data_IF_892658587291
#
_entry.id   IF_892658587291
#
_cell.length_a   1.000
_cell.length_b   1.000
_cell.length_c   1.000
_cell.angle_alpha   90.00
_cell.angle_beta   90.00
_cell.angle_gamma   90.00
#
_symmetry.space_group_name_H-M   'P 1'
#
loop_
_entity.id
_entity.type
_entity.pdbx_description
1 polymer ?
#
# COMPACT_ATOMS: atom_id res chain seq x y z
N UNK A 1 -3.85 -23.91 -65.15
CA UNK A 1 -4.33 -22.43 -64.75
C UNK A 1 -5.00 -22.01 -63.20
N UNK A 2 -5.93 -23.11 -62.95
CA UNK A 2 -6.61 -23.15 -61.22
C UNK A 2 -5.46 -23.17 -60.40
N UNK A 3 -4.49 -23.91 -60.14
CA UNK A 3 -3.24 -24.19 -59.39
C UNK A 3 -2.48 -23.00 -58.52
N UNK A 4 -2.43 -22.44 -59.34
CA UNK A 4 -1.80 -21.20 -58.88
C UNK A 4 -2.45 -19.82 -58.32
N UNK A 5 -3.59 -19.79 -58.37
CA UNK A 5 -4.05 -18.93 -57.78
C UNK A 5 -4.41 -18.84 -56.23
N UNK A 6 -4.36 -20.49 -56.14
CA UNK A 6 -4.86 -20.80 -54.54
C UNK A 6 -3.25 -20.56 -54.20
N UNK A 7 -2.39 -20.91 -54.62
CA UNK A 7 -1.36 -20.74 -54.10
C UNK A 7 -0.60 -19.10 -53.73
N UNK A 8 -1.13 -18.47 -54.45
CA UNK A 8 -1.16 -17.17 -54.19
C UNK A 8 -1.95 -16.84 -52.83
N UNK A 9 -3.28 -16.91 -53.11
CA UNK A 9 -4.23 -16.90 -52.43
C UNK A 9 -3.38 -17.46 -50.91
N UNK A 10 -3.37 -18.48 -50.86
CA UNK A 10 -2.31 -19.23 -49.18
C UNK A 10 -1.57 -18.10 -48.96
N UNK A 11 -0.79 -17.79 -49.94
CA UNK A 11 0.49 -17.11 -49.12
C UNK A 11 -0.16 -15.76 -48.99
N UNK A 12 -0.63 -14.77 -49.46
CA UNK A 12 -1.64 -13.91 -49.36
C UNK A 12 -1.80 -13.62 -47.63
N UNK A 13 -3.18 -14.97 -47.37
CA UNK A 13 -3.86 -15.10 -46.21
C UNK A 13 -2.61 -15.45 -45.29
N UNK A 14 -1.62 -16.17 -45.44
CA UNK A 14 -0.81 -16.51 -43.85
C UNK A 14 0.17 -15.48 -44.07
N UNK A 15 0.99 -14.17 -44.95
CA UNK A 15 1.30 -13.45 -44.94
C UNK A 15 0.58 -12.60 -44.01
N UNK A 16 -0.92 -12.16 -44.28
CA UNK A 16 -1.99 -11.23 -43.59
C UNK A 16 -2.16 -11.80 -42.18
N UNK A 17 -1.99 -13.09 -41.66
CA UNK A 17 -2.10 -13.50 -40.53
C UNK A 17 -0.93 -13.41 -39.48
N UNK A 18 0.41 -13.24 -40.74
CA UNK A 18 1.62 -12.95 -39.27
C UNK A 18 1.49 -11.55 -39.41
N UNK A 19 1.77 -10.53 -40.48
CA UNK A 19 1.56 -9.19 -40.30
C UNK A 19 0.47 -8.86 -39.01
N UNK A 20 -1.08 -9.32 -39.30
CA UNK A 20 -1.76 -8.96 -38.42
C UNK A 20 -1.61 -9.59 -36.75
N UNK A 21 -0.81 -10.85 -36.97
CA UNK A 21 -0.73 -11.90 -35.29
C UNK A 21 0.43 -10.50 -35.11
N UNK A 22 1.26 -10.09 -35.52
CA UNK A 22 2.25 -9.53 -35.28
C UNK A 22 2.29 -7.93 -34.86
N UNK A 23 1.25 -7.15 -35.23
CA UNK A 23 0.73 -6.22 -34.91
C UNK A 23 0.01 -6.02 -33.79
N UNK A 24 -0.89 -7.22 -33.72
CA UNK A 24 -1.50 -7.19 -32.26
C UNK A 24 -0.83 -7.38 -31.16
N UNK A 25 0.59 -8.71 -31.18
CA UNK A 25 1.27 -8.49 -30.11
C UNK A 25 2.30 -7.48 -29.60
N UNK A 26 2.64 -6.76 -30.73
CA UNK A 26 3.39 -5.43 -30.36
C UNK A 26 2.96 -4.14 -30.05
N UNK A 27 1.60 -4.32 -30.02
CA UNK A 27 1.18 -3.11 -29.27
C UNK A 27 0.96 -2.85 -27.92
N UNK A 28 1.62 -1.87 -27.80
CA UNK A 28 1.57 -1.66 -26.04
C UNK A 28 -0.04 -1.15 -25.14
N UNK A 29 0.13 -1.65 -24.42
CA UNK A 29 -1.58 -1.80 -23.69
C UNK A 29 -1.57 0.17 -23.26
N UNK A 30 -1.03 1.01 -23.00
CA UNK A 30 -0.10 2.29 -22.11
C UNK A 30 0.84 3.01 -23.46
N UNK A 31 0.58 3.64 -23.70
CA UNK A 31 1.83 5.13 -24.30
C UNK A 31 1.32 6.36 -23.26
N UNK A 32 3.22 6.88 -22.99
CA UNK A 32 3.12 8.05 -22.10
C UNK A 32 4.13 8.81 -22.79
N UNK A 33 3.63 9.88 -23.34
CA UNK A 33 4.86 11.05 -24.13
C UNK A 33 4.88 12.07 -22.98
N UNK A 34 6.29 12.03 -23.10
CA UNK A 34 6.87 13.27 -21.82
C UNK A 34 7.00 14.37 -22.86
N UNK A 35 6.64 15.85 -22.65
CA UNK A 35 6.72 16.79 -23.72
C UNK A 35 7.00 17.59 -22.41
N UNK A 36 8.60 18.18 -22.65
CA UNK A 36 9.12 19.12 -21.75
C UNK A 36 9.89 20.29 -22.36
N UNK A 37 9.49 21.63 -21.07
CA UNK A 37 9.63 23.30 -21.38
C UNK A 37 11.51 23.19 -21.35
N UNK A 38 12.13 23.12 -22.93
CA UNK A 38 13.54 23.56 -22.94
C UNK A 38 13.91 24.67 -23.33
N UNK A 39 13.28 25.70 -22.92
CA UNK A 39 13.11 27.21 -23.43
C UNK A 39 13.69 27.82 -22.06
N UNK A 40 14.49 29.21 -22.11
CA UNK A 40 15.27 29.89 -21.11
C UNK A 40 16.45 29.28 -20.80
N UNK A 41 16.37 29.20 -19.86
CA UNK A 41 17.85 29.10 -18.68
C UNK A 41 17.99 27.82 -17.99
N UNK A 42 19.75 27.36 -17.94
CA UNK A 42 19.40 26.13 -17.42
C UNK A 42 19.33 25.85 -16.09
N UNK A 43 19.64 26.56 -15.52
CA UNK A 43 19.33 26.51 -13.49
C UNK A 43 18.22 25.74 -13.12
N UNK A 44 16.91 25.51 -13.50
CA UNK A 44 16.05 25.58 -13.22
C UNK A 44 15.84 24.03 -14.13
N UNK A 45 16.35 23.66 -15.36
CA UNK A 45 15.86 22.43 -15.90
C UNK A 45 16.71 21.30 -15.91
N UNK A 46 17.65 21.01 -14.96
CA UNK A 46 17.68 20.09 -14.37
C UNK A 46 16.76 19.34 -13.44
N UNK A 47 15.87 20.09 -12.70
CA UNK A 47 14.95 19.73 -11.82
C UNK A 47 13.78 19.11 -13.01
N UNK A 48 13.48 19.51 -14.07
CA UNK A 48 12.92 18.69 -15.14
C UNK A 48 13.29 17.26 -15.69
N UNK A 49 14.54 17.35 -15.81
CA UNK A 49 15.19 16.08 -16.25
C UNK A 49 15.15 14.92 -14.83
N UNK A 50 15.85 15.79 -14.10
CA UNK A 50 15.24 14.43 -12.87
C UNK A 50 13.92 14.06 -12.66
N UNK A 51 13.11 14.68 -12.77
CA UNK A 51 11.55 13.94 -12.53
C UNK A 51 11.51 13.76 -13.57
N UNK A 52 11.24 13.86 -14.97
CA UNK A 52 11.06 13.07 -15.91
C UNK A 52 11.28 11.72 -16.18
N UNK A 53 13.53 11.55 -15.95
CA UNK A 53 13.80 10.17 -15.44
C UNK A 53 13.14 9.46 -14.16
N UNK A 54 12.83 10.16 -13.31
CA UNK A 54 12.30 9.39 -12.20
C UNK A 54 11.13 8.81 -12.54
N UNK A 55 10.20 9.75 -13.56
CA UNK A 55 9.05 9.01 -13.71
C UNK A 55 8.78 7.85 -14.67
N UNK A 56 9.73 8.00 -15.95
CA UNK A 56 10.41 7.20 -16.63
C UNK A 56 10.55 5.79 -16.49
N UNK A 57 11.44 5.72 -15.04
CA UNK A 57 11.41 4.73 -14.50
C UNK A 57 10.84 4.00 -13.70
N UNK A 58 9.81 4.50 -13.27
CA UNK A 58 8.37 3.92 -12.26
C UNK A 58 7.31 3.70 -13.24
N UNK A 59 7.89 3.78 -14.96
CA UNK A 59 6.26 3.19 -15.88
C UNK A 59 6.95 1.37 -15.87
N UNK A 60 5.52 1.02 -16.12
CA UNK A 60 5.68 -0.35 -16.68
C UNK A 60 6.62 -0.85 -17.68
N UNK A 61 6.88 -2.25 -17.89
CA UNK A 61 7.99 -2.61 -18.80
C UNK A 61 7.29 -2.30 -19.88
N UNK A 62 6.10 -3.20 -19.93
CA UNK A 62 5.22 -3.16 -21.36
C UNK A 62 4.56 -1.86 -21.51
N UNK A 63 4.97 -1.11 -21.22
CA UNK A 63 4.50 0.65 -21.71
C UNK A 63 5.15 1.32 -22.37
N UNK A 64 5.01 1.95 -23.47
CA UNK A 64 5.92 2.28 -23.88
C UNK A 64 5.82 3.86 -24.17
N UNK A 65 7.27 4.58 -24.04
CA UNK A 65 7.49 5.72 -23.56
C UNK A 65 8.27 6.48 -24.59
N UNK A 66 7.63 7.77 -24.69
CA UNK A 66 8.63 8.69 -25.47
C UNK A 66 8.87 10.23 -25.44
N UNK A 67 9.61 11.18 -25.93
CA UNK A 67 10.10 12.09 -25.12
C UNK A 67 10.37 13.27 -26.52
N UNK A 68 9.66 14.28 -26.20
CA UNK A 68 9.59 15.41 -26.81
C UNK A 68 10.35 16.43 -26.32
N UNK A 69 10.67 17.75 -26.80
CA UNK A 69 11.23 19.04 -26.28
C UNK A 69 10.72 20.07 -27.10
N UNK A 70 10.18 21.12 -26.32
CA UNK A 70 9.47 22.21 -27.04
C UNK A 70 10.73 23.45 -26.44
N UNK A 71 10.77 24.38 -27.11
CA UNK A 71 11.45 25.63 -27.19
C UNK A 71 12.30 26.15 -27.58
N UNK A 72 12.89 27.29 -28.07
CA UNK A 72 13.57 27.61 -29.25
C UNK A 72 12.73 29.44 -30.25
N UNK A 73 13.13 29.37 -31.14
CA UNK A 73 12.26 30.52 -31.85
C UNK A 73 11.16 30.20 -32.57
N UNK A 74 10.27 31.11 -32.08
CA UNK A 74 8.79 31.21 -32.45
C UNK A 74 8.83 30.48 -34.69
N UNK A 75 9.46 31.01 -34.97
CA UNK A 75 9.27 31.25 -36.57
C UNK A 75 10.76 30.22 -37.02
N UNK A 76 11.09 29.28 -36.39
CA UNK A 76 11.97 28.22 -36.80
C UNK A 76 11.10 26.74 -37.02
N UNK A 77 11.97 26.41 -37.53
CA UNK A 77 11.39 24.96 -37.87
C UNK A 77 11.81 24.28 -37.34
N UNK A 78 11.56 23.48 -35.64
CA UNK A 78 12.31 22.25 -34.98
C UNK A 78 12.96 23.53 -33.60
N UNK A 79 12.10 23.90 -33.81
CA UNK A 79 11.54 24.49 -32.19
C UNK A 79 10.72 23.44 -31.16
N UNK A 80 10.03 21.97 -31.81
CA UNK A 80 10.17 21.13 -31.31
C UNK A 80 10.80 20.20 -31.73
N UNK A 81 11.26 19.27 -30.65
CA UNK A 81 12.20 18.29 -31.42
C UNK A 81 12.62 17.03 -30.50
N UNK A 82 11.88 15.70 -31.14
CA UNK A 82 11.87 14.28 -30.97
C UNK A 82 13.14 13.86 -30.32
N UNK A 83 13.65 13.68 -28.97
CA UNK A 83 14.27 13.32 -28.55
C UNK A 83 14.16 11.37 -28.41
N UNK A 84 13.31 11.27 -28.10
CA UNK A 84 13.09 9.47 -27.66
C UNK A 84 12.29 9.08 -28.42
N UNK A 85 12.25 8.49 -29.79
CA UNK A 85 11.15 8.03 -30.35
C UNK A 85 10.48 7.05 -29.24
N UNK A 86 8.80 6.80 -30.19
CA UNK A 86 7.73 5.76 -29.06
C UNK A 86 8.80 4.22 -29.00
N UNK A 87 8.67 3.80 -27.49
CA UNK A 87 8.83 2.62 -27.52
C UNK A 87 9.34 1.74 -26.15
N UNK A 88 8.59 0.36 -26.25
CA UNK A 88 8.99 -0.41 -24.83
C UNK A 88 10.57 -0.24 -24.58
N UNK A 89 10.67 -0.11 -23.08
CA UNK A 89 12.18 -0.46 -22.60
C UNK A 89 13.34 0.74 -22.84
N UNK A 90 12.06 2.12 -22.81
CA UNK A 90 12.88 3.04 -23.61
C UNK A 90 13.08 4.06 -21.83
N UNK A 91 12.66 4.01 -20.83
CA UNK A 91 12.94 4.51 -19.45
C UNK A 91 14.51 4.90 -19.47
N UNK A 92 15.32 3.90 -19.59
CA UNK A 92 17.12 4.87 -19.50
C UNK A 92 17.24 6.26 -20.32
N UNK A 93 16.92 5.69 -21.67
CA UNK A 93 17.28 6.53 -22.81
C UNK A 93 16.19 7.89 -22.83
N UNK A 94 14.97 7.78 -22.31
CA UNK A 94 14.14 8.71 -21.92
C UNK A 94 14.83 9.81 -20.64
N UNK A 95 15.32 9.27 -20.08
CA UNK A 95 16.10 9.47 -18.51
C UNK A 95 17.85 10.56 -19.28
N UNK A 96 18.47 9.47 -20.14
CA UNK A 96 19.44 9.89 -20.72
C UNK A 96 19.14 11.32 -21.73
N UNK A 97 18.16 11.53 -22.37
CA UNK A 97 18.08 12.17 -23.70
C UNK A 97 17.04 13.58 -22.53
N UNK A 98 16.50 13.23 -21.59
CA UNK A 98 16.08 14.51 -20.86
C UNK A 98 17.28 15.39 -20.16
N UNK A 99 18.11 14.77 -19.63
CA UNK A 99 19.56 15.09 -18.96
C UNK A 99 20.60 16.17 -20.32
N UNK A 100 20.20 15.44 -21.71
CA UNK A 100 21.19 15.93 -22.69
C UNK A 100 20.44 17.29 -23.08
N UNK A 101 19.43 17.58 -22.88
CA UNK A 101 18.69 18.79 -23.31
C UNK A 101 19.70 20.26 -22.77
N UNK A 102 19.90 20.90 -23.36
CA UNK A 102 20.39 22.46 -23.37
C UNK A 102 19.03 23.26 -23.24
N UNK A 103 18.29 24.06 -22.45
CA UNK A 103 17.50 24.72 -22.84
C UNK A 103 18.09 26.08 -23.22
N UNK A 104 16.82 26.60 -24.46
CA UNK A 104 17.42 27.70 -25.10
C UNK A 104 16.52 28.50 -25.63
N UNK A 105 15.93 29.92 -25.97
CA UNK A 105 14.82 30.33 -26.86
C UNK A 105 13.20 30.41 -25.98
N UNK A 106 12.28 30.80 -26.79
CA UNK A 106 11.38 30.98 -25.97
C UNK A 106 10.48 29.77 -26.04
N UNK A 107 9.50 29.83 -24.96
CA UNK A 107 8.60 28.53 -24.87
C UNK A 107 7.71 28.42 -26.00
N UNK A 108 7.55 27.30 -27.01
CA UNK A 108 6.72 27.04 -28.15
C UNK A 108 5.58 26.04 -27.84
N UNK A 109 5.40 26.27 -26.51
CA UNK A 109 4.12 25.45 -26.18
C UNK A 109 3.12 24.55 -26.59
N UNK A 110 2.46 25.79 -27.50
CA UNK A 110 1.45 25.42 -29.10
C UNK A 110 2.01 24.34 -29.91
N UNK A 111 3.13 24.85 -30.11
CA UNK A 111 4.07 23.63 -31.21
C UNK A 111 4.53 22.58 -30.72
N UNK A 112 4.91 22.34 -29.32
CA UNK A 112 4.99 21.04 -28.41
C UNK A 112 3.66 20.09 -28.16
N UNK A 113 2.71 20.87 -28.52
CA UNK A 113 1.58 20.40 -28.24
C UNK A 113 0.75 19.18 -29.70
N UNK A 114 0.85 20.47 -29.96
CA UNK A 114 0.67 20.12 -31.98
C UNK A 114 1.17 18.67 -32.08
N UNK A 115 2.70 19.06 -32.26
CA UNK A 115 3.84 17.27 -32.36
C UNK A 115 3.59 16.26 -31.80
N UNK A 116 2.86 16.74 -30.39
CA UNK A 116 2.71 15.52 -29.23
C UNK A 116 1.42 14.73 -29.89
N UNK A 117 0.58 15.88 -30.76
CA UNK A 117 -0.50 14.81 -31.24
C UNK A 117 -0.49 14.40 -32.45
N UNK A 118 0.33 14.78 -33.50
CA UNK A 118 0.87 14.43 -34.59
C UNK A 118 1.57 13.03 -34.36
N UNK A 119 2.23 12.66 -33.12
CA UNK A 119 2.85 11.39 -33.12
C UNK A 119 1.63 10.03 -32.70
N UNK A 120 0.52 10.23 -32.62
CA UNK A 120 -0.81 9.78 -32.14
C UNK A 120 -1.35 9.62 -33.81
N UNK A 121 -0.79 10.83 -35.44
CA UNK A 121 -1.68 10.48 -36.08
C UNK A 121 -1.32 9.29 -37.66
N UNK A 122 0.07 8.89 -36.90
CA UNK A 122 0.38 7.91 -37.99
C UNK A 122 0.04 6.25 -37.61
N UNK A 123 -0.35 5.36 -38.73
CA UNK A 123 -0.53 4.33 -38.41
C UNK A 123 0.93 3.10 -38.22
N UNK A 124 0.60 2.76 -37.19
CA UNK A 124 1.33 1.59 -36.35
C UNK A 124 3.35 2.00 -36.06
N UNK A 125 3.59 1.54 -35.50
CA UNK A 125 3.73 0.60 -34.00
C UNK A 125 3.44 1.44 -32.83
N UNK A 126 3.02 2.63 -32.85
CA UNK A 126 3.19 3.79 -31.65
C UNK A 126 1.78 4.40 -30.74
N UNK A 127 0.44 3.30 -30.83
CA UNK A 127 -0.33 4.08 -30.06
C UNK A 127 -0.81 3.10 -28.74
N UNK A 128 -1.36 3.60 -27.66
CA UNK A 128 -1.46 2.57 -26.50
C UNK A 128 -3.25 1.77 -26.93
N UNK A 129 -2.92 0.46 -26.92
CA UNK A 129 -4.23 -0.38 -26.72
C UNK A 129 -5.50 0.42 -25.97
N UNK A 130 -5.05 0.63 -24.82
CA UNK A 130 -6.11 1.05 -23.56
C UNK A 130 -6.01 2.52 -23.28
N UNK A 131 -4.50 3.38 -23.22
CA UNK A 131 -4.73 4.91 -22.67
C UNK A 131 -3.41 5.12 -23.66
N UNK A 132 -3.72 6.65 -23.81
CA UNK A 132 -2.88 7.26 -24.80
C UNK A 132 -2.79 8.68 -23.66
N UNK A 133 -1.44 9.24 -23.29
CA UNK A 133 -1.66 10.48 -22.60
C UNK A 133 0.08 11.20 -22.52
N UNK A 134 -0.42 12.12 -22.25
CA UNK A 134 0.67 13.26 -23.19
C UNK A 134 0.92 13.88 -21.51
N UNK A 135 2.41 13.48 -20.58
CA UNK A 135 2.54 14.42 -19.73
C UNK A 135 3.44 16.03 -20.09
N UNK A 136 3.09 17.07 -19.74
CA UNK A 136 3.34 18.08 -20.45
C UNK A 136 4.22 18.95 -18.90
N UNK A 137 5.55 19.16 -19.02
CA UNK A 137 6.27 19.78 -17.87
C UNK A 137 6.41 21.06 -18.41
N UNK A 138 5.82 22.34 -17.95
CA UNK A 138 5.95 23.45 -18.18
C UNK A 138 6.94 25.00 -17.07
N UNK A 139 7.59 25.38 -17.81
CA UNK A 139 8.63 26.18 -16.64
C UNK A 139 8.23 27.99 -17.31
N UNK A 140 7.89 28.30 -18.42
CA UNK A 140 7.20 29.26 -18.32
C UNK A 140 5.95 29.91 -18.59
N UNK A 141 5.06 28.49 -18.45
CA UNK A 141 3.32 28.73 -18.48
C UNK A 141 2.63 29.00 -19.71
N UNK A 142 3.22 29.37 -20.49
CA UNK A 142 2.49 29.56 -21.92
C UNK A 142 3.40 29.50 -23.19
N UNK A 143 2.49 29.42 -24.19
CA UNK A 143 3.26 29.50 -25.89
C UNK A 143 3.52 31.51 -25.82
N UNK A 144 4.95 31.85 -25.66
CA UNK A 144 5.47 33.07 -26.27
C UNK A 144 5.24 33.09 -27.99
N UNK A 145 4.57 32.42 -28.93
CA UNK A 145 4.78 33.11 -29.97
C UNK A 145 3.04 33.80 -30.47
N UNK A 146 2.46 33.88 -29.46
CA UNK A 146 1.71 35.06 -29.64
C UNK A 146 0.32 34.74 -30.56
N UNK A 147 -0.26 33.47 -30.60
CA UNK A 147 -1.35 32.89 -31.10
C UNK A 147 -2.21 33.36 -29.70
N UNK A 148 -3.77 33.95 -29.93
CA UNK A 148 -4.72 33.78 -29.83
C UNK A 148 -5.55 32.65 -29.01
N UNK A 149 -6.19 32.44 -28.06
CA UNK A 149 -7.03 31.34 -27.45
C UNK A 149 -7.96 30.77 -28.40
N UNK A 150 -8.81 31.30 -29.09
CA UNK A 150 -9.69 30.63 -30.06
C UNK A 150 -9.06 30.44 -31.12
N UNK A 151 -7.44 30.72 -31.41
CA UNK A 151 -7.00 29.79 -32.63
C UNK A 151 -6.02 28.81 -31.88
N UNK A 152 -5.19 28.63 -30.73
CA UNK A 152 -4.93 27.74 -30.20
C UNK A 152 -6.49 26.80 -30.17
N UNK A 153 -7.36 27.00 -29.40
CA UNK A 153 -8.41 26.14 -29.61
C UNK A 153 -8.74 25.03 -31.05
N UNK A 154 -8.86 26.17 -31.98
CA UNK A 154 -9.31 25.61 -33.46
C UNK A 154 -8.22 24.34 -33.87
N UNK A 155 -6.82 24.64 -33.54
CA UNK A 155 -6.05 24.44 -34.35
C UNK A 155 -5.67 22.85 -33.35
N UNK A 156 -5.61 22.72 -32.03
CA UNK A 156 -5.75 21.68 -31.22
C UNK A 156 -6.75 20.82 -31.59
N UNK A 157 -8.24 21.08 -31.98
CA UNK A 157 -9.41 20.53 -31.73
C UNK A 157 -8.70 19.75 -33.50
N UNK A 158 -8.73 20.42 -34.59
CA UNK A 158 -8.11 19.88 -35.67
C UNK A 158 -7.06 18.75 -35.86
N UNK A 159 -6.16 18.69 -35.18
CA UNK A 159 -5.25 18.07 -34.81
C UNK A 159 -4.95 16.79 -34.08
N UNK A 160 -6.55 17.38 -32.94
CA UNK A 160 -7.09 15.85 -32.42
C UNK A 160 -8.33 14.84 -33.28
N UNK A 161 -8.55 15.98 -34.20
CA UNK A 161 -9.53 14.72 -34.76
C UNK A 161 -8.67 14.34 -35.64
N UNK A 162 -7.84 13.97 -36.28
CA UNK A 162 -7.12 13.76 -37.08
C UNK A 162 -5.93 12.34 -36.72
N UNK A 163 -5.78 12.55 -35.48
CA UNK A 163 -4.83 11.57 -34.78
C UNK A 163 -6.19 10.33 -34.62
N UNK A 164 -7.37 10.43 -34.40
CA UNK A 164 -8.26 8.78 -34.47
C UNK A 164 -8.33 8.26 -33.10
N UNK A 165 -7.46 8.66 -31.48
CA UNK A 165 -6.93 8.44 -31.00
C UNK A 165 -7.58 9.45 -29.68
N UNK A 166 -8.00 9.09 -28.55
CA UNK A 166 -8.16 10.10 -27.47
C UNK A 166 -7.07 9.73 -26.45
N UNK A 167 -6.19 11.24 -26.22
CA UNK A 167 -5.41 11.52 -25.97
C UNK A 167 -5.65 12.12 -24.80
N UNK A 168 -5.27 11.61 -23.56
CA UNK A 168 -5.69 12.46 -22.38
C UNK A 168 -3.86 13.23 -21.85
N UNK A 169 -4.16 14.71 -21.86
CA UNK A 169 -2.90 15.64 -21.51
C UNK A 169 -3.33 16.01 -19.97
N UNK A 170 -2.25 15.96 -19.41
CA UNK A 170 -1.67 16.05 -18.26
C UNK A 170 -0.67 16.85 -18.06
N UNK A 171 -1.06 18.46 -17.25
CA UNK A 171 -0.08 19.15 -17.23
C UNK A 171 0.59 19.83 -15.81
N UNK A 172 1.98 20.15 -15.98
CA UNK A 172 2.64 20.85 -14.67
C UNK A 172 3.34 21.75 -14.70
N UNK A 173 3.25 22.65 -13.94
CA UNK A 173 3.43 24.20 -14.19
C UNK A 173 4.48 24.09 -13.05
N UNK A 174 5.80 24.11 -13.32
CA UNK A 174 6.90 24.24 -12.33
C UNK A 174 7.69 25.78 -11.97
N UNK A 175 7.29 26.30 -10.65
CA UNK A 175 7.82 27.27 -10.61
C UNK A 175 7.57 28.72 -11.29
N UNK A 176 6.00 28.24 -11.60
CA UNK A 176 5.25 29.20 -12.22
C UNK A 176 4.73 30.43 -11.52
N UNK A 177 4.95 31.51 -11.89
CA UNK A 177 4.28 33.00 -11.36
C UNK A 177 2.68 32.71 -11.98
N UNK A 178 1.80 33.30 -10.72
CA UNK A 178 0.58 33.11 -11.09
C UNK A 178 -0.04 33.51 -12.19
N UNK A 179 0.19 34.63 -13.48
CA UNK A 179 0.18 34.99 -14.71
C UNK A 179 0.78 33.82 -15.89
N UNK A 180 1.46 33.05 -15.57
CA UNK A 180 2.45 32.27 -16.17
C UNK A 180 1.19 30.77 -15.76
N UNK A 181 1.15 30.79 -14.76
CA UNK A 181 -0.17 29.45 -14.47
C UNK A 181 -1.36 29.47 -15.16
N UNK A 182 -1.82 30.80 -15.20
CA UNK A 182 -3.31 31.05 -16.17
C UNK A 182 -3.07 30.58 -17.40
N UNK A 183 -2.05 31.46 -18.10
CA UNK A 183 -1.92 31.00 -19.18
C UNK A 183 -2.11 29.22 -19.48
N UNK A 184 -1.15 28.97 -18.99
CA UNK A 184 -1.13 27.26 -19.24
C UNK A 184 -2.72 26.82 -18.81
N UNK A 185 -3.08 27.05 -18.09
CA UNK A 185 -4.26 26.94 -17.86
C UNK A 185 -5.26 26.56 -18.87
N UNK A 186 -5.08 28.11 -19.90
CA UNK A 186 -6.07 28.30 -21.38
C UNK A 186 -5.80 27.21 -22.34
N UNK A 187 -4.12 27.09 -22.30
CA UNK A 187 -3.81 25.59 -22.84
C UNK A 187 -4.38 24.40 -22.88
N UNK A 188 -4.41 23.96 -21.38
CA UNK A 188 -4.54 23.08 -20.98
C UNK A 188 -6.47 22.62 -21.15
N UNK A 189 -7.14 23.59 -21.29
CA UNK A 189 -8.30 23.66 -21.10
C UNK A 189 -8.74 23.60 -22.99
N UNK A 190 -7.57 23.96 -23.57
CA UNK A 190 -7.80 23.89 -25.13
C UNK A 190 -7.81 22.44 -25.89
N UNK A 191 -7.04 21.80 -24.97
CA UNK A 191 -6.62 20.57 -24.91
C UNK A 191 -7.78 19.38 -24.33
N UNK A 192 -8.97 19.65 -23.46
CA UNK A 192 -10.05 19.09 -22.71
C UNK A 192 -8.80 18.82 -21.15
N UNK A 193 -7.92 19.04 -20.91
CA UNK A 193 -7.32 18.28 -19.67
C UNK A 193 -7.80 19.13 -18.55
N UNK A 194 -7.47 18.61 -17.24
CA UNK A 194 -7.70 18.78 -16.11
C UNK A 194 -6.82 20.09 -16.28
N UNK A 195 -6.89 21.21 -14.72
CA UNK A 195 -6.09 22.39 -14.84
C UNK A 195 -5.03 21.79 -13.91
N UNK A 196 -3.72 22.35 -14.78
CA UNK A 196 -2.41 22.07 -14.36
C UNK A 196 -1.87 22.15 -12.71
N UNK A 197 -1.42 21.10 -12.74
CA UNK A 197 -0.58 20.62 -11.47
C UNK A 197 0.67 21.86 -10.84
N UNK A 198 0.30 22.71 -10.19
CA UNK A 198 1.41 23.61 -9.85
C UNK A 198 2.81 23.23 -8.68
N UNK A 199 3.84 23.41 -9.07
CA UNK A 199 4.82 23.00 -8.41
C UNK A 199 5.65 23.76 -8.21
N UNK A 200 6.40 24.01 -6.94
CA UNK A 200 7.30 25.13 -6.24
C UNK A 200 8.91 24.56 -6.16
N UNK A 201 8.78 22.66 -6.05
CA UNK A 201 10.12 22.65 -5.37
C UNK A 201 10.02 21.24 -6.52
N UNK A 202 11.56 20.95 -6.41
CA UNK A 202 11.89 19.82 -7.03
C UNK A 202 11.04 18.23 -6.42
N UNK A 203 11.58 18.29 -5.67
CA UNK A 203 10.29 17.14 -4.89
C UNK A 203 9.11 16.97 -5.19
N UNK A 204 8.39 18.20 -4.88
CA UNK A 204 6.96 18.35 -5.70
C UNK A 204 6.99 17.73 -7.09
N UNK A 205 7.66 18.60 -7.62
CA UNK A 205 7.67 18.23 -9.47
C UNK A 205 7.65 16.42 -9.53
N UNK A 206 9.14 16.24 -9.06
CA UNK A 206 9.01 14.47 -8.80
C UNK A 206 8.23 13.80 -8.98
N UNK A 207 7.23 14.18 -7.67
CA UNK A 207 6.03 13.53 -7.13
C UNK A 207 4.95 13.05 -7.89
N UNK A 208 4.62 14.44 -8.40
CA UNK A 208 3.68 15.27 -9.56
C UNK A 208 3.68 14.35 -10.79
N UNK A 209 5.15 14.75 -11.36
CA UNK A 209 5.15 13.93 -12.38
C UNK A 209 5.27 12.35 -12.59
N UNK A 210 5.55 11.78 -11.41
CA UNK A 210 4.83 10.26 -11.46
C UNK A 210 3.94 10.45 -11.42
N UNK A 211 2.83 10.58 -10.50
CA UNK A 211 1.29 10.32 -10.29
C UNK A 211 1.15 10.70 -11.73
N UNK A 212 1.21 11.57 -12.67
CA UNK A 212 0.97 12.22 -13.72
C UNK A 212 1.46 11.08 -14.89
N UNK A 213 2.14 10.46 -14.63
CA UNK A 213 2.69 9.00 -15.80
C UNK A 213 2.33 8.18 -15.46
N UNK A 214 1.43 7.63 -14.39
CA UNK A 214 0.70 6.42 -14.60
C UNK A 214 -0.87 6.36 -15.24
N UNK A 215 -0.86 5.49 -15.95
CA UNK A 215 -2.42 5.11 -16.47
C UNK A 215 -3.44 5.22 -16.15
N UNK A 216 -4.65 6.16 -16.52
CA UNK A 216 -5.56 6.10 -15.43
C UNK A 216 -6.13 4.79 -14.47
N UNK A 217 -6.19 3.58 -15.84
CA UNK A 217 -6.85 1.97 -15.04
C UNK A 217 -5.85 1.91 -13.91
N UNK A 218 -4.40 1.92 -14.11
CA UNK A 218 -3.47 1.91 -12.67
C UNK A 218 -3.86 2.93 -11.69
N UNK A 219 -4.01 3.97 -11.78
CA UNK A 219 -4.27 4.97 -11.02
C UNK A 219 -5.63 4.57 -10.02
N UNK A 220 -6.61 4.02 -10.54
CA UNK A 220 -7.83 3.95 -10.11
C UNK A 220 -7.86 2.10 -9.64
N UNK A 221 -6.37 1.46 -9.33
CA UNK A 221 -6.13 0.45 -8.88
C UNK A 221 -4.63 1.19 -7.52
N UNK A 222 -5.40 2.30 -7.18
CA UNK A 222 -4.47 2.75 -5.54
C UNK A 222 -5.23 1.50 -4.58
N UNK A 223 -4.38 1.10 -4.36
CA UNK A 223 -4.32 0.80 -2.69
C UNK A 223 -5.15 1.51 -2.18
N UNK A 224 -6.09 1.79 -1.62
CA UNK A 224 -6.89 2.28 -0.60
C UNK A 224 -6.06 1.86 0.53
N UNK A 225 -4.79 3.29 0.70
CA UNK A 225 -4.31 2.98 1.96
C UNK A 225 -5.02 2.99 3.14
N UNK A 226 -5.35 1.63 4.12
CA UNK A 226 -6.04 1.54 4.83
C UNK A 226 -6.20 2.29 6.26
N UNK A 227 -7.04 3.38 6.10
CA UNK A 227 -6.75 4.51 7.41
C UNK A 227 -6.79 3.93 8.83
N UNK A 228 -6.63 3.09 8.84
CA UNK A 228 -6.25 1.82 10.52
C UNK A 228 -5.49 0.69 10.03
N UNK A 229 -4.55 0.53 10.66
CA UNK A 229 -4.55 -1.28 10.49
C UNK A 229 -5.80 -1.57 10.46
N UNK A 230 -6.66 -1.85 10.52
CA UNK A 230 -7.56 -2.46 11.26
C UNK A 230 -8.44 -2.87 9.77
N UNK A 231 -8.94 -1.75 8.98
CA UNK A 231 -9.30 -2.22 7.44
C UNK A 231 -8.25 -2.87 6.96
N UNK A 232 -7.13 -3.29 6.87
CA UNK A 232 -6.10 -4.21 5.91
C UNK A 232 -6.65 -5.63 6.25
N UNK A 233 -7.37 -6.09 7.31
CA UNK A 233 -6.98 -7.47 8.41
C UNK A 233 -8.37 -7.54 7.85
N UNK A 234 -8.28 -8.52 7.16
CA UNK A 234 -9.71 -9.24 6.47
C UNK A 234 -9.74 -11.29 6.57
N UNK A 235 -10.67 -12.09 6.55
CA UNK A 235 -10.51 -13.41 7.05
C UNK A 235 -9.86 -14.10 5.97
N UNK A 236 -9.66 -13.59 4.24
CA UNK A 236 -9.29 -14.08 3.40
C UNK A 236 -7.42 -13.74 3.41
N UNK A 237 -7.21 -12.50 4.23
CA UNK A 237 -6.03 -11.83 4.15
C UNK A 237 -5.37 -12.69 5.00
N UNK A 238 -6.09 -12.84 6.45
CA UNK A 238 -5.63 -13.91 7.81
C UNK A 238 -5.37 -15.04 7.51
N UNK A 239 -6.75 -15.37 6.64
CA UNK A 239 -6.18 -17.11 6.03
C UNK A 239 -5.11 -17.49 5.03
N UNK A 240 -5.05 -16.16 4.12
CA UNK A 240 -3.69 -16.63 3.16
C UNK A 240 -2.17 -16.77 3.72
N UNK A 241 -2.04 -15.92 4.97
CA UNK A 241 -1.14 -15.32 5.49
C UNK A 241 -0.79 -16.84 6.88
N UNK A 242 -2.35 -17.44 7.78
CA UNK A 242 -2.10 -17.92 8.73
C UNK A 242 -3.16 -18.71 8.13
N UNK A 243 -2.64 -19.99 7.53
CA UNK A 243 -3.88 -21.04 7.26
C UNK A 243 -3.84 -22.17 8.24
N UNK A 244 -5.13 -22.35 8.92
CA UNK A 244 -5.55 -22.98 10.22
C UNK A 244 -5.41 -24.50 9.70
N UNK A 245 -6.18 -24.65 8.60
CA UNK A 245 -6.51 -25.92 7.95
C UNK A 245 -7.09 -25.97 6.57
N UNK A 246 -7.23 -27.16 6.23
CA UNK A 246 -7.94 -26.60 4.28
C UNK A 246 -9.06 -26.37 4.42
N UNK A 247 -9.95 -26.77 5.48
CA UNK A 247 -11.94 -26.21 5.65
C UNK A 247 -11.75 -25.22 6.74
N UNK A 248 -11.23 -24.83 7.36
CA UNK A 248 -11.02 -23.80 8.29
C UNK A 248 -11.64 -22.45 7.23
N UNK A 249 -11.69 -21.67 7.87
CA UNK A 249 -11.60 -20.11 7.93
C UNK A 249 -11.86 -19.67 8.72
N UNK A 250 -11.49 -18.20 9.05
CA UNK A 250 -11.37 -16.83 9.97
C UNK A 250 -12.96 -16.60 10.17
N UNK A 251 -13.70 -16.34 11.44
CA UNK A 251 -14.66 -15.49 11.46
C UNK A 251 -14.88 -14.45 12.45
N UNK A 252 -15.65 -13.81 12.44
CA UNK A 252 -15.65 -12.85 13.50
C UNK A 252 -14.55 -11.81 14.11
N UNK A 253 -13.86 -11.05 13.38
CA UNK A 253 -12.55 -10.93 13.41
C UNK A 253 -13.31 -9.11 14.21
N UNK A 254 -12.43 -8.85 15.67
CA UNK A 254 -12.33 -7.83 15.91
C UNK A 254 -10.79 -7.79 16.12
N UNK A 255 -10.57 -5.85 15.77
CA UNK A 255 -9.46 -5.54 15.72
C UNK A 255 -9.85 -3.97 16.24
N UNK A 256 -8.81 -3.61 17.10
CA UNK A 256 -8.20 -2.39 17.92
C UNK A 256 -6.92 -2.32 17.43
N UNK A 257 -6.85 -1.01 17.24
CA UNK A 257 -5.41 -0.46 16.76
C UNK A 257 -4.49 -1.37 16.14
N UNK A 258 -3.70 -2.06 17.20
CA UNK A 258 -1.96 -2.69 16.42
C UNK A 258 -2.49 -4.63 16.77
N UNK A 259 -3.54 -4.94 17.29
CA UNK A 259 -4.13 -6.23 18.13
C UNK A 259 -5.65 -6.60 17.03
N UNK A 260 -5.41 -7.96 17.04
CA UNK A 260 -6.57 -8.64 16.37
C UNK A 260 -6.87 -9.59 16.98
N UNK A 261 -8.28 -10.15 17.39
CA UNK A 261 -8.59 -10.99 18.03
C UNK A 261 -9.69 -11.78 16.67
N UNK A 262 -9.56 -13.26 16.49
CA UNK A 262 -10.01 -13.58 15.24
C UNK A 262 -11.03 -14.97 16.06
N UNK A 263 -11.86 -15.62 15.81
CA UNK A 263 -12.20 -16.83 15.49
C UNK A 263 -12.12 -17.33 14.38
N UNK A 264 -11.69 -19.19 14.43
CA UNK A 264 -11.48 -20.06 13.39
C UNK A 264 -12.17 -21.32 13.57
N UNK A 265 -13.07 -21.66 12.53
CA UNK A 265 -13.55 -22.88 13.21
C UNK A 265 -12.64 -24.41 12.69
N UNK A 266 -12.58 -24.95 13.55
CA UNK A 266 -11.45 -25.97 13.39
C UNK A 266 -11.85 -27.16 12.41
N UNK A 267 -13.13 -27.82 12.69
CA UNK A 267 -14.04 -28.57 11.89
C UNK A 267 -15.63 -28.69 12.49
N UNK A 268 -16.14 -28.88 11.11
CA UNK A 268 -17.99 -28.13 11.78
C UNK A 268 -18.43 -29.59 12.38
N UNK A 269 -17.63 -30.75 12.65
CA UNK A 269 -17.92 -31.52 13.42
C UNK A 269 -17.31 -31.62 14.93
N UNK A 270 -16.90 -30.75 15.15
CA UNK A 270 -16.53 -30.54 16.73
C UNK A 270 -17.16 -29.18 17.36
N UNK A 271 -17.25 -28.18 16.82
CA UNK A 271 -18.21 -26.97 17.40
C UNK A 271 -16.77 -26.18 18.12
N UNK A 272 -15.51 -26.79 18.14
CA UNK A 272 -14.61 -26.09 18.94
C UNK A 272 -13.91 -24.20 17.61
N UNK A 273 -14.57 -23.47 18.30
CA UNK A 273 -14.02 -22.31 18.05
C UNK A 273 -12.43 -22.21 18.37
N UNK A 274 -10.89 -22.11 16.97
CA UNK A 274 -10.48 -21.55 17.57
C UNK A 274 -10.07 -20.23 17.97
N UNK A 275 -9.85 -19.86 19.06
CA UNK A 275 -9.34 -17.92 19.17
C UNK A 275 -7.87 -17.52 18.46
N UNK A 276 -7.67 -16.91 17.91
CA UNK A 276 -6.20 -16.60 17.57
C UNK A 276 -6.06 -15.23 17.62
N UNK A 277 -4.98 -14.82 17.82
CA UNK A 277 -4.84 -13.48 18.13
C UNK A 277 -3.62 -12.45 17.42
N UNK A 278 -3.21 -11.99 17.37
CA UNK A 278 -2.38 -11.53 16.51
C UNK A 278 -2.08 -10.05 16.64
N UNK A 279 -1.08 -9.46 16.11
CA UNK A 279 -0.35 -8.22 16.67
C UNK A 279 0.66 -7.69 15.12
N UNK A 280 0.32 -6.35 14.96
CA UNK A 280 0.99 -5.86 14.28
C UNK A 280 2.00 -5.57 14.04
N UNK A 281 3.30 -6.06 13.79
CA UNK A 281 4.59 -5.93 13.77
C UNK A 281 4.98 -5.29 12.21
N UNK A 282 5.93 -4.41 12.31
CA UNK A 282 6.51 -3.82 11.28
C UNK A 282 5.66 -4.00 9.69
N UNK A 283 4.70 -3.49 10.08
CA UNK A 283 3.43 -3.24 8.93
C UNK A 283 2.98 -5.20 8.48
N UNK A 284 3.19 -5.43 9.30
CA UNK A 284 3.14 -7.43 8.83
C UNK A 284 2.09 -7.81 10.31
N UNK A 285 0.54 -8.79 10.17
CA UNK A 285 0.33 -8.99 11.35
C UNK A 285 1.03 -10.07 11.96
N UNK A 286 1.53 -10.44 13.20
CA UNK A 286 1.95 -11.84 13.26
C UNK A 286 1.25 -12.47 14.61
N UNK A 287 1.38 -13.52 14.22
CA UNK A 287 0.56 -14.58 15.24
C UNK A 287 0.92 -14.78 16.42
N UNK A 288 0.07 -14.00 17.43
CA UNK A 288 0.68 -14.12 18.55
C UNK A 288 0.39 -15.88 19.88
N UNK A 289 -1.08 -15.54 20.02
CA UNK A 289 -1.19 -17.14 20.31
C UNK A 289 -2.58 -17.46 19.68
N UNK A 290 -2.64 -18.54 19.95
CA UNK A 290 -3.63 -19.44 19.66
C UNK A 290 -4.19 -20.60 20.21
N UNK A 291 -5.53 -20.73 20.66
CA UNK A 291 -6.41 -21.68 21.27
C UNK A 291 -7.92 -21.43 22.10
N UNK A 292 -8.49 -22.58 22.75
CA UNK A 292 -9.63 -22.25 22.82
C UNK A 292 -9.71 -21.52 24.59
N UNK A 293 -8.30 -21.90 25.29
CA UNK A 293 -8.19 -20.41 26.39
C UNK A 293 -6.76 -20.04 25.58
N UNK A 294 -6.85 -18.54 25.76
CA UNK A 294 -5.70 -18.30 25.51
C UNK A 294 -5.07 -17.23 26.70
N UNK A 295 -3.60 -17.38 26.63
CA UNK A 295 -2.73 -16.75 28.06
C UNK A 295 -2.94 -14.80 27.35
N UNK A 296 -2.98 -14.12 28.37
CA UNK A 296 -3.16 -12.96 28.14
C UNK A 296 -2.25 -12.31 27.40
N UNK A 297 -0.89 -12.45 27.02
CA UNK A 297 0.77 -12.29 26.75
C UNK A 297 0.78 -10.73 27.39
N UNK A 298 1.29 -10.11 25.94
CA UNK A 298 1.65 -8.34 25.74
C UNK A 298 0.62 -7.97 25.40
N UNK A 299 -0.80 -8.42 25.20
CA UNK A 299 -2.35 -7.85 25.17
C UNK A 299 -2.79 -6.80 26.40
N UNK A 300 -2.93 -5.29 25.87
CA UNK A 300 -3.52 -5.06 27.02
C UNK A 300 -4.43 -5.26 27.45
N UNK A 301 -4.94 -5.03 28.72
CA UNK A 301 -6.41 -6.27 29.55
C UNK A 301 -7.51 -4.71 28.87
N UNK A 302 -7.21 -3.34 28.40
CA UNK A 302 -7.98 -2.97 28.17
C UNK A 302 -8.66 -3.23 26.79
N UNK A 303 -8.14 -4.06 25.94
CA UNK A 303 -8.15 -4.57 24.40
C UNK A 303 -9.22 -5.83 24.22
N UNK A 304 -8.43 -6.54 25.61
CA UNK A 304 -9.70 -7.72 26.04
C UNK A 304 -10.69 -7.74 26.61
N UNK A 305 -11.07 -6.51 27.07
CA UNK A 305 -11.83 -5.50 28.25
C UNK A 305 -13.24 -5.63 26.79
N UNK A 306 -12.78 -4.66 25.78
CA UNK A 306 -13.36 -4.08 24.66
C UNK A 306 -13.79 -5.49 24.00
N UNK A 307 -13.15 -6.35 23.14
CA UNK A 307 -13.26 -7.79 22.68
C UNK A 307 -14.46 -8.28 23.55
N UNK A 308 -14.72 -8.25 24.76
CA UNK A 308 -15.49 -8.50 25.40
C UNK A 308 -15.06 -10.27 25.55
N UNK A 309 -13.53 -10.69 25.46
CA UNK A 309 -12.95 -11.92 25.58
C UNK A 309 -12.06 -12.08 26.91
N UNK A 310 -12.06 -13.09 27.37
CA UNK A 310 -11.25 -13.58 28.13
C UNK A 310 -9.83 -14.10 28.06
N UNK A 311 -8.91 -13.69 29.09
CA UNK A 311 -7.66 -14.33 28.87
C UNK A 311 -7.11 -14.85 30.31
N UNK A 312 -6.06 -15.98 30.61
CA UNK A 312 -5.68 -16.15 31.60
C UNK A 312 -4.19 -15.90 31.68
N UNK A 313 -3.52 -15.08 32.90
CA UNK A 313 -2.47 -14.79 33.20
C UNK A 313 -1.74 -15.87 33.36
N UNK A 314 -0.68 -15.86 33.10
CA UNK A 314 0.80 -16.94 33.82
C UNK A 314 0.54 -16.75 35.31
N UNK A 315 0.73 -17.74 36.08
CA UNK A 315 1.49 -17.46 37.43
C UNK A 315 2.49 -16.77 37.53
N UNK A 316 2.41 -15.94 38.03
CA UNK A 316 4.05 -15.15 39.04
C UNK A 316 4.41 -15.75 39.81
N UNK A 317 5.83 -16.19 40.31
CA UNK A 317 6.63 -16.42 41.54
C UNK A 317 7.07 -15.48 42.05
N UNK A 318 6.14 -14.87 43.06
CA UNK A 318 5.98 -14.29 43.95
C UNK A 318 7.41 -14.49 45.14
N UNK A 319 7.76 -15.47 45.13
CA UNK A 319 8.98 -15.62 46.03
C UNK A 319 9.26 -17.29 45.64
N UNK A 320 10.72 -17.28 45.93
CA UNK A 320 11.57 -18.84 45.09
C UNK A 320 11.93 -19.21 46.49
N UNK A 321 12.16 -20.50 46.26
CA UNK A 321 13.28 -21.32 47.21
C UNK A 321 11.97 -22.42 47.95
N UNK A 322 12.69 -22.54 49.24
CA UNK A 322 12.00 -23.32 50.08
C UNK A 322 10.38 -22.71 51.07
N UNK A 323 10.08 -21.22 50.31
CA UNK A 323 8.89 -20.90 51.09
C UNK A 323 8.34 -20.19 49.84
N UNK A 324 8.36 -21.32 48.34
CA UNK A 324 7.80 -20.27 47.42
C UNK A 324 6.64 -20.28 47.52
N UNK A 325 6.10 -19.16 46.65
CA UNK A 325 4.55 -18.32 46.74
C UNK A 325 4.43 -18.09 45.00
N UNK A 326 3.62 -18.55 44.45
CA UNK A 326 3.35 -17.83 43.14
C UNK A 326 1.99 -17.77 43.77
N UNK A 327 1.52 -16.55 42.95
CA UNK A 327 0.12 -15.94 42.30
C UNK A 327 -0.51 -16.43 41.31
N UNK A 328 -0.94 -17.71 41.38
CA UNK A 328 -1.61 -18.60 39.93
C UNK A 328 -2.39 -17.59 39.30
N UNK A 329 -3.14 -16.84 39.62
CA UNK A 329 -4.10 -16.01 39.03
C UNK A 329 -3.35 -14.93 38.14
N UNK A 330 -2.13 -14.57 38.86
CA UNK A 330 -1.36 -13.24 37.79
C UNK A 330 -2.14 -12.16 37.89
N UNK A 331 -2.94 -11.90 39.03
CA UNK A 331 -3.13 -10.81 39.20
C UNK A 331 -3.77 -10.15 40.80
N UNK A 332 -3.27 -11.20 41.66
CA UNK A 332 -3.48 -10.91 42.95
C UNK A 332 -2.12 -9.58 43.29
N UNK A 333 -1.16 -9.93 42.68
CA UNK A 333 -0.05 -9.22 42.75
C UNK A 333 1.04 -9.72 44.06
N UNK A 334 2.55 -9.64 43.71
CA UNK A 334 3.27 -10.54 45.07
C UNK A 334 3.19 -9.74 46.39
N UNK A 335 3.38 -8.72 46.17
CA UNK A 335 3.03 -8.14 47.98
C UNK A 335 1.93 -8.73 48.34
N UNK A 336 0.77 -8.94 47.49
CA UNK A 336 -0.43 -9.36 48.29
C UNK A 336 -0.06 -10.69 48.85
N UNK A 337 0.06 -11.49 47.40
CA UNK A 337 0.32 -13.01 47.32
C UNK A 337 1.15 -13.41 48.87
N UNK A 338 2.49 -12.87 48.75
CA UNK A 338 3.41 -13.00 49.63
C UNK A 338 2.86 -12.74 51.45
N UNK A 339 1.53 -11.45 51.66
CA UNK A 339 1.22 -11.51 52.59
C UNK A 339 0.24 -12.37 52.91
N UNK A 340 -0.69 -12.90 52.24
CA UNK A 340 -1.58 -13.72 52.80
C UNK A 340 -0.74 -15.25 53.00
N UNK A 341 0.51 -15.52 52.41
CA UNK A 341 1.31 -16.99 52.81
C UNK A 341 1.73 -16.46 54.11
N UNK A 342 2.03 -15.15 54.61
CA UNK A 342 2.84 -15.24 55.53
C UNK A 342 1.67 -15.08 56.73
N UNK A 343 0.54 -14.59 56.38
CA UNK A 343 -0.56 -14.83 57.31
C UNK A 343 -0.95 -16.54 57.76
N UNK A 344 -0.88 -16.91 56.60
CA UNK A 344 -1.13 -18.04 56.58
C UNK A 344 -0.42 -18.94 57.66
N UNK A 345 0.92 -19.07 57.41
CA UNK A 345 1.81 -19.75 58.75
C UNK A 345 1.90 -19.08 59.93
N UNK A 346 1.31 -18.05 59.63
CA UNK A 346 1.21 -17.36 61.18
C UNK A 346 0.15 -17.91 62.02
N UNK A 347 -0.99 -18.22 61.07
CA UNK A 347 -2.16 -18.60 61.68
C UNK A 347 -1.67 -20.33 61.92
N UNK A 348 -1.07 -20.74 61.38
CA UNK A 348 -0.85 -22.09 61.69
C UNK A 348 0.02 -22.20 62.76
N UNK A 349 1.28 -21.32 63.40
CA UNK A 349 2.02 -21.22 64.36
C UNK A 349 1.60 -20.90 65.35
N UNK A 350 0.14 -20.04 65.22
CA UNK A 350 -1.00 -20.10 66.48
C UNK A 350 -1.71 -20.60 66.84
N UNK A 351 -1.97 -21.95 65.88
CA UNK A 351 -2.79 -22.90 66.52
C UNK A 351 -4.59 -22.50 65.60
N UNK A 352 -4.18 -21.70 64.90
CA UNK A 352 -5.59 -21.05 64.39
C UNK A 352 -6.30 -21.99 62.83
N UNK A 353 -5.13 -22.53 62.53
CA UNK A 353 -5.64 -23.64 61.58
C UNK A 353 -6.10 -24.75 62.15
N UNK A 354 -7.05 -25.57 61.61
CA UNK A 354 -7.97 -26.33 61.71
C UNK A 354 -7.90 -27.62 60.92
N UNK A 355 -7.67 -28.83 61.83
CA UNK A 355 -7.79 -30.21 61.64
C UNK A 355 -6.30 -30.42 60.84
N UNK A 356 -5.98 -31.92 60.38
CA UNK A 356 -4.97 -32.71 59.66
C UNK A 356 -4.52 -31.58 58.85
N UNK A 357 -5.36 -31.11 58.15
CA UNK A 357 -5.49 -30.71 56.77
C UNK A 357 -4.69 -29.01 56.53
N UNK A 358 -4.92 -28.69 58.08
CA UNK A 358 -4.20 -27.15 58.54
C UNK A 358 -5.44 -26.24 57.34
N UNK A 359 -6.32 -26.51 57.60
CA UNK A 359 -7.59 -25.41 57.08
C UNK A 359 -7.46 -24.21 57.87
N UNK A 360 -7.26 -23.16 56.94
CA UNK A 360 -7.49 -22.05 57.62
C UNK A 360 -8.44 -20.48 56.99
N UNK A 361 -9.41 -20.06 57.81
CA UNK A 361 -10.05 -18.97 56.90
C UNK A 361 -9.94 -17.82 57.40
N UNK A 362 -9.69 -16.54 56.45
CA UNK A 362 -9.59 -15.43 57.48
C UNK A 362 -10.88 -14.34 57.11
N UNK A 363 -12.14 -15.04 56.45
CA UNK A 363 -13.07 -14.79 56.05
C UNK A 363 -12.87 -13.98 54.48
N UNK A 364 -11.68 -13.33 54.28
CA UNK A 364 -11.33 -12.83 52.98
C UNK A 364 -10.70 -13.72 52.07
N UNK A 365 -10.53 -14.63 52.65
CA UNK A 365 -9.27 -15.80 51.96
C UNK A 365 -9.51 -17.34 53.08
N UNK A 366 -9.63 -18.13 51.80
CA UNK A 366 -9.78 -19.65 52.48
C UNK A 366 -8.35 -20.31 51.89
N UNK A 367 -7.33 -21.20 52.56
CA UNK A 367 -6.29 -21.83 52.41
C UNK A 367 -6.51 -23.38 52.78
N UNK A 368 -6.65 -23.91 51.75
CA UNK A 368 -6.55 -25.66 51.84
C UNK A 368 -5.67 -26.39 51.17
N UNK A 369 -5.23 -27.61 50.90
CA UNK A 369 -5.08 -29.06 50.23
C UNK A 369 -5.94 -28.97 49.32
N UNK A 370 -6.14 -28.31 48.37
CA UNK A 370 -7.02 -28.91 47.50
C UNK A 370 -7.33 -30.59 47.10
N UNK A 371 -8.26 -31.15 46.90
CA UNK A 371 -7.82 -32.87 45.81
C UNK A 371 -7.57 -32.32 44.61
N UNK A 372 -7.30 -32.84 43.83
CA UNK A 372 -6.60 -32.71 42.25
C UNK A 372 -6.77 -33.86 41.80
N UNK A 373 -7.85 -33.90 40.89
CA UNK A 373 -8.00 -34.86 39.88
C UNK A 373 -6.66 -35.54 39.22
N UNK A 374 -6.80 -36.95 39.20
CA UNK A 374 -5.91 -37.72 39.08
C UNK A 374 -4.44 -37.55 39.56
N UNK A 375 -4.05 -36.62 40.94
CA UNK A 375 -3.11 -37.02 41.80
C UNK A 375 -3.41 -37.26 43.15
N UNK A 376 -2.60 -38.06 43.76
CA UNK A 376 -2.54 -38.45 45.27
C UNK A 376 -2.53 -37.11 46.17
N UNK A 377 -3.17 -37.02 47.12
CA UNK A 377 -3.63 -35.76 47.73
C UNK A 377 -1.79 -35.25 48.64
N UNK A 378 -1.06 -35.91 48.59
CA UNK A 378 0.13 -35.68 49.02
C UNK A 378 1.08 -34.46 47.95
N UNK A 379 0.59 -34.92 46.90
CA UNK A 379 1.26 -33.78 45.97
C UNK A 379 0.54 -33.07 45.29
N UNK A 380 -0.72 -32.61 45.94
CA UNK A 380 -1.38 -31.30 46.21
C UNK A 380 -0.60 -30.84 46.34
N UNK A 381 -0.21 -28.84 45.97
CA UNK A 381 0.30 -28.05 46.68
C UNK A 381 -1.42 -26.96 47.72
N UNK A 382 -0.11 -26.34 48.71
CA UNK A 382 -1.28 -25.48 49.99
C UNK A 382 -2.03 -24.36 48.49
N UNK A 383 -2.89 -24.04 48.32
CA UNK A 383 -3.58 -23.12 48.16
C UNK A 383 -4.39 -21.38 48.78
N UNK A 384 -4.28 -21.05 48.59
CA UNK A 384 -5.51 -20.30 49.78
C UNK A 384 -6.10 -19.72 48.11
N UNK A 385 -7.45 -19.43 48.28
CA UNK A 385 -8.50 -18.63 47.25
C UNK A 385 -9.16 -17.80 48.37
N UNK A 386 -9.14 -16.32 47.41
CA UNK A 386 -9.86 -15.19 47.87
C UNK A 386 -11.29 -15.37 47.55
N UNK A 387 -12.40 -15.14 48.98
CA UNK A 387 -13.26 -15.30 48.43
C UNK A 387 -14.58 -14.77 47.45
N UNK A 388 -13.98 -13.77 47.03
CA UNK A 388 -14.79 -12.79 46.71
C UNK A 388 -14.46 -13.13 44.98
N UNK A 389 -13.39 -13.45 44.47
CA UNK A 389 -13.18 -13.72 42.76
C UNK A 389 -12.70 -14.61 42.80
N UNK A 390 -11.98 -15.75 43.74
CA UNK A 390 -11.88 -17.17 43.14
C UNK A 390 -10.19 -16.96 43.08
N UNK A 391 -8.96 -15.60 43.29
CA UNK A 391 -7.76 -15.43 42.48
C UNK A 391 -7.26 -16.61 43.82
N UNK A 392 -6.35 -17.14 43.24
CA UNK A 392 -5.42 -18.18 43.93
C UNK A 392 -3.97 -17.89 44.02
N UNK A 393 -3.53 -17.96 45.14
CA UNK A 393 -2.09 -18.00 45.51
C UNK A 393 -1.77 -19.42 45.91
N UNK A 394 -0.24 -19.80 45.90
CA UNK A 394 -0.14 -21.13 46.26
C UNK A 394 1.08 -20.91 46.98
N UNK A 395 1.40 -21.80 47.71
CA UNK A 395 2.41 -21.54 48.84
C UNK A 395 2.81 -22.65 49.00
N UNK A 396 4.38 -22.99 49.09
CA UNK A 396 5.39 -24.69 49.14
C UNK A 396 5.95 -24.78 47.79
N UNK A 397 6.42 -25.84 47.11
CA UNK A 397 6.79 -26.78 45.72
C UNK A 397 5.40 -27.02 45.26
#
# INVERSE_FOLDING_TARGET
MKRWLWGVVGVLVVLGLITGGLVIHLTPDHRTSFLIDGSGSDSDFREVADAVAAAAENSAHDEALALRRFGGACDQTGNTTELVSTGTDQARQVGEAAHAVVPSGRATLLSGVLAAIDDFSHTYPFRGAKSNHVVVVARDGGDACGKDENAIRALIKEHSSQAGVHIDFRFVGHKLTVDQAKNLAVIASATDAQPPKLTQTAAELTTTVKELSVPTDLAAAEVTVPKSPCESVTPEVLKAAYPVSSKAHYFDIKCQDRYVLAKANTDPKINDDLLVVFELDNHTWQQRVAGTLLPCGTVPQDVWQRWGAKCTRDPVVCRDGTSKVTDVSGEIGCPAAIDIADRYQAAVKAGQAQGQGLFWNSGEWSCSWPYLDGRPHSESPLQCERTTDKRTVRIGQ
#
